data_IF_846861616044
#
_entry.id   IF_846861616044
#
_cell.length_a   1.000
_cell.length_b   1.000
_cell.length_c   1.000
_cell.angle_alpha   90.00
_cell.angle_beta   90.00
_cell.angle_gamma   90.00
#
_symmetry.space_group_name_H-M   'P 1'
#
loop_
_entity.id
_entity.type
_entity.pdbx_description
1 polymer ?
#
# COMPACT_ATOMS: atom_id res chain seq x y z
N UNK A 1 58.37 -24.78 18.08
CA UNK A 1 57.41 -23.43 18.31
C UNK A 1 57.19 -22.74 16.76
N UNK A 2 57.93 -22.31 16.26
CA UNK A 2 57.55 -21.33 14.70
C UNK A 2 56.58 -22.39 13.98
N UNK A 3 56.06 -23.38 13.69
CA UNK A 3 55.71 -24.32 12.95
C UNK A 3 54.03 -24.14 13.57
N UNK A 4 54.00 -24.16 15.08
CA UNK A 4 52.46 -23.83 15.86
C UNK A 4 51.55 -22.72 15.04
N UNK A 5 52.74 -21.82 15.76
CA UNK A 5 52.21 -20.60 15.18
C UNK A 5 51.58 -20.20 14.08
N UNK A 6 52.26 -21.21 12.87
CA UNK A 6 51.56 -20.49 11.45
C UNK A 6 50.61 -21.45 11.13
N UNK A 7 50.00 -22.60 11.93
CA UNK A 7 49.37 -23.28 11.36
C UNK A 7 48.29 -22.62 12.19
N UNK A 8 48.41 -21.80 13.82
CA UNK A 8 47.40 -21.86 14.41
C UNK A 8 47.16 -20.38 13.78
N UNK A 9 47.94 -19.81 13.28
CA UNK A 9 47.45 -18.04 12.50
C UNK A 9 47.20 -18.22 11.18
N UNK A 10 46.94 -19.92 10.38
CA UNK A 10 46.83 -20.43 9.50
C UNK A 10 45.05 -20.44 9.57
N UNK A 11 44.41 -21.30 10.79
CA UNK A 11 42.97 -21.39 10.80
C UNK A 11 42.46 -20.31 11.38
N UNK A 12 42.96 -19.16 12.27
CA UNK A 12 42.40 -18.20 12.66
C UNK A 12 42.03 -17.48 11.33
N UNK A 13 43.29 -16.86 10.45
CA UNK A 13 42.83 -16.96 9.18
C UNK A 13 41.44 -17.48 8.46
N UNK A 14 41.38 -18.35 8.13
CA UNK A 14 40.31 -19.12 7.69
C UNK A 14 39.12 -18.86 8.02
N UNK A 15 39.04 -18.93 9.60
CA UNK A 15 37.80 -18.52 11.07
C UNK A 15 37.59 -17.01 10.24
N UNK A 16 38.07 -16.10 10.76
CA UNK A 16 37.78 -14.25 10.25
C UNK A 16 37.47 -14.52 8.37
N UNK A 17 37.97 -15.54 7.58
CA UNK A 17 37.46 -15.27 6.43
C UNK A 17 36.25 -15.98 6.00
N UNK A 18 35.60 -16.95 6.80
CA UNK A 18 34.58 -17.42 6.80
C UNK A 18 33.16 -16.25 7.71
N UNK A 19 33.63 -15.75 8.68
CA UNK A 19 33.02 -14.79 9.46
C UNK A 19 33.03 -13.37 8.41
N UNK A 20 33.37 -12.85 7.49
CA UNK A 20 33.69 -11.54 6.54
C UNK A 20 32.58 -12.20 5.37
N UNK A 21 32.84 -13.63 5.28
CA UNK A 21 31.77 -13.74 3.99
C UNK A 21 30.24 -14.21 4.57
N UNK A 22 30.28 -14.64 5.83
CA UNK A 22 28.87 -14.35 6.33
C UNK A 22 28.02 -13.17 6.94
N UNK A 23 28.98 -12.09 7.11
CA UNK A 23 28.54 -10.79 7.56
C UNK A 23 28.24 -9.93 6.20
N UNK A 24 28.55 -9.97 5.01
CA UNK A 24 28.42 -9.76 3.88
C UNK A 24 26.98 -10.65 3.04
N UNK A 25 27.28 -11.55 3.28
CA UNK A 25 25.44 -12.23 2.73
C UNK A 25 25.12 -12.34 3.45
N UNK A 26 24.55 -12.17 5.17
CA UNK A 26 23.44 -12.12 5.67
C UNK A 26 22.82 -10.48 5.42
N UNK A 27 23.64 -9.58 5.30
CA UNK A 27 23.16 -8.13 4.79
C UNK A 27 22.36 -8.38 3.21
N UNK A 28 22.70 -8.82 2.46
CA UNK A 28 22.10 -9.39 1.07
C UNK A 28 20.82 -10.26 1.52
N UNK A 29 21.09 -11.19 2.37
CA UNK A 29 19.85 -11.92 2.30
C UNK A 29 18.83 -11.03 2.91
N UNK A 30 18.91 -10.17 3.92
CA UNK A 30 18.42 -9.13 4.56
C UNK A 30 17.46 -8.24 3.61
N UNK A 31 18.28 -7.17 3.05
CA UNK A 31 17.79 -6.70 2.08
C UNK A 31 16.98 -7.23 0.77
N UNK A 32 17.37 -8.61 0.36
CA UNK A 32 16.29 -9.30 -0.30
C UNK A 32 14.66 -9.57 0.16
N UNK A 33 14.82 -10.55 1.66
CA UNK A 33 13.70 -11.41 2.28
C UNK A 33 13.12 -9.74 2.58
N UNK A 34 13.76 -8.53 2.95
CA UNK A 34 13.49 -7.46 2.90
C UNK A 34 12.09 -6.53 2.49
N UNK A 35 12.84 -6.37 1.13
CA UNK A 35 11.49 -5.89 -0.48
C UNK A 35 10.29 -7.10 -0.38
N UNK A 36 11.02 -8.51 -0.29
CA UNK A 36 9.66 -9.45 -0.62
C UNK A 36 8.45 -8.91 0.99
N UNK A 37 8.94 -8.41 1.87
CA UNK A 37 8.10 -8.25 3.11
C UNK A 37 7.16 -7.27 3.27
N UNK A 38 7.97 -6.12 2.78
CA UNK A 38 7.58 -5.00 2.75
C UNK A 38 6.28 -5.17 0.91
N UNK A 39 7.08 -5.59 -0.13
CA UNK A 39 5.58 -5.91 -0.77
C UNK A 39 4.31 -6.67 -0.81
N UNK A 40 4.38 -7.65 0.41
CA UNK A 40 3.54 -8.34 0.84
C UNK A 40 2.47 -6.92 1.44
N UNK A 41 2.89 -6.66 2.43
CA UNK A 41 2.68 -5.51 3.88
C UNK A 41 1.74 -4.34 2.52
N UNK A 42 2.64 -3.83 1.67
CA UNK A 42 2.04 -3.03 0.61
C UNK A 42 0.84 -3.74 0.18
N UNK A 43 0.92 -4.56 -0.53
CA UNK A 43 -0.07 -5.67 -1.14
C UNK A 43 -1.10 -5.44 -0.83
N UNK A 44 -1.41 -6.23 0.48
CA UNK A 44 -2.67 -5.98 1.59
C UNK A 44 -3.11 -4.70 2.06
N UNK A 45 -2.15 -3.85 2.03
CA UNK A 45 -2.43 -2.18 2.56
C UNK A 45 -3.48 -1.76 0.94
N UNK A 46 -2.76 -2.22 0.05
CA UNK A 46 -3.82 -1.73 -1.26
C UNK A 46 -4.75 -2.30 -1.34
N UNK A 47 -5.28 -3.23 -0.89
CA UNK A 47 -6.31 -4.15 -1.07
C UNK A 47 -7.53 -3.25 0.41
N UNK A 48 -7.26 -3.35 1.43
CA UNK A 48 -7.88 -2.58 2.47
C UNK A 48 -8.15 -0.72 1.82
N UNK A 49 -7.07 -0.42 1.16
CA UNK A 49 -7.58 0.94 0.20
C UNK A 49 -8.38 0.94 -0.46
N UNK A 50 -7.99 -0.04 -1.31
CA UNK A 50 -9.55 0.00 -2.43
C UNK A 50 -11.01 -0.62 -1.64
N UNK A 51 -10.55 -1.50 -0.85
CA UNK A 51 -11.64 -1.62 0.21
C UNK A 51 -12.52 -0.15 0.13
N UNK A 52 -11.16 0.52 0.95
CA UNK A 52 -12.02 1.76 1.31
C UNK A 52 -12.78 2.63 0.86
N UNK A 53 -12.38 2.87 -0.37
CA UNK A 53 -12.53 3.72 -1.59
C UNK A 53 -13.81 3.21 -1.96
N UNK A 54 -13.99 1.97 -2.41
CA UNK A 54 -15.61 1.33 -2.25
C UNK A 54 -16.81 1.71 -1.31
N UNK A 55 -16.62 1.70 -0.50
CA UNK A 55 -17.30 1.89 0.88
C UNK A 55 -17.09 2.88 1.13
N UNK A 56 -16.34 4.54 1.15
CA UNK A 56 -17.17 5.36 1.26
C UNK A 56 -17.67 5.99 -0.24
N UNK A 57 -17.34 5.08 -1.39
CA UNK A 57 -18.62 4.98 -2.37
C UNK A 57 -19.65 5.18 -1.85
N UNK A 58 -19.89 3.74 -1.62
CA UNK A 58 -21.80 4.11 -1.11
C UNK A 58 -21.98 4.50 -0.12
N UNK A 59 -21.22 4.15 1.32
CA UNK A 59 -21.75 5.19 2.65
C UNK A 59 -21.11 6.60 2.93
N UNK A 60 -20.68 7.40 1.66
CA UNK A 60 -20.71 8.57 1.66
C UNK A 60 -18.73 8.69 2.47
N UNK A 61 -18.72 7.70 3.90
CA UNK A 61 -17.53 7.97 4.34
C UNK A 61 -17.01 6.82 4.97
N UNK A 62 -15.48 6.81 5.61
CA UNK A 62 -14.80 5.47 5.91
C UNK A 62 -15.29 5.18 6.67
N UNK A 63 -14.44 3.70 6.89
CA UNK A 63 -14.91 2.88 8.26
C UNK A 63 -13.81 2.48 8.88
N UNK A 64 -13.54 2.53 10.39
CA UNK A 64 -12.34 2.52 11.59
C UNK A 64 -12.63 0.89 11.27
N UNK A 65 -13.28 0.20 10.91
CA UNK A 65 -13.60 -1.41 11.70
C UNK A 65 -13.50 -2.05 10.14
N UNK A 66 -12.49 -2.78 10.36
CA UNK A 66 -11.96 -4.26 9.82
C UNK A 66 -12.91 -4.86 9.16
N UNK A 67 -13.87 -5.47 10.05
CA UNK A 67 -15.16 -6.59 10.08
C UNK A 67 -16.17 -6.06 9.28
N UNK A 68 -16.48 -4.65 9.25
CA UNK A 68 -17.48 -4.09 8.47
C UNK A 68 -17.01 -3.93 6.76
N UNK A 69 -15.59 -3.61 7.04
CA UNK A 69 -15.01 -4.20 5.44
C UNK A 69 -15.03 -4.97 4.65
N UNK A 70 -15.16 -6.47 5.51
CA UNK A 70 -15.29 -7.69 4.98
C UNK A 70 -16.40 -8.40 4.46
N UNK A 71 -17.31 -7.57 5.90
CA UNK A 71 -18.68 -7.64 5.35
C UNK A 71 -19.01 -6.81 4.05
N UNK A 72 -18.79 -5.75 3.96
CA UNK A 72 -19.19 -5.23 2.31
C UNK A 72 -18.38 -5.74 1.42
N UNK A 73 -17.26 -6.44 1.70
CA UNK A 73 -16.30 -6.83 0.28
C UNK A 73 -17.33 -8.53 -0.05
N UNK A 74 -17.63 -9.06 0.88
CA UNK A 74 -18.68 -10.39 0.71
C UNK A 74 -20.01 -10.30 0.06
N UNK A 75 -20.80 -8.84 0.75
CA UNK A 75 -21.56 -8.87 0.30
C UNK A 75 -22.01 -7.59 -0.50
N UNK A 76 -21.27 -6.98 -0.62
CA UNK A 76 -21.31 -5.59 -1.62
C UNK A 76 -21.52 -5.99 -3.37
N UNK A 77 -22.28 -5.23 -3.97
CA UNK A 77 -22.37 -5.16 -5.00
C UNK A 77 -21.78 -3.81 -5.50
N UNK A 78 -21.27 -3.33 -6.27
CA UNK A 78 -21.03 -1.92 -7.09
C UNK A 78 -21.44 -1.74 -8.35
N UNK A 79 -22.19 -0.95 -8.63
CA UNK A 79 -21.97 -0.75 -9.99
C UNK A 79 -20.96 0.11 -10.84
N UNK A 80 -20.48 -0.12 -11.61
CA UNK A 80 -19.29 0.59 -12.36
C UNK A 80 -19.71 1.23 -13.43
N UNK A 81 -19.68 2.80 -13.39
CA UNK A 81 -20.27 3.51 -14.32
C UNK A 81 -18.52 4.28 -14.97
N UNK A 82 -18.32 3.52 -16.52
CA UNK A 82 -17.90 3.99 -17.38
C UNK A 82 -17.77 5.84 -17.84
N UNK A 83 -16.87 6.59 -17.13
CA UNK A 83 -16.96 8.08 -17.82
C UNK A 83 -16.21 8.47 -18.59
N UNK A 84 -16.28 8.64 -19.80
CA UNK A 84 -15.39 9.29 -21.32
C UNK A 84 -15.57 10.59 -21.17
N UNK A 85 -14.46 11.46 -20.84
CA UNK A 85 -14.22 12.82 -20.81
C UNK A 85 -13.97 12.89 -22.53
N UNK A 86 -15.23 13.35 -23.48
CA UNK A 86 -14.69 13.89 -25.23
C UNK A 86 -15.02 15.56 -25.42
N UNK A 87 -14.20 15.80 -25.85
CA UNK A 87 -14.02 16.91 -26.48
C UNK A 87 -14.29 17.27 -27.73
N UNK A 88 -15.38 17.94 -28.27
CA UNK A 88 -16.05 18.47 -29.75
C UNK A 88 -15.67 20.10 -29.92
N UNK A 89 -15.70 20.36 -30.94
CA UNK A 89 -16.32 21.87 -31.37
C UNK A 89 -17.48 22.03 -31.41
N UNK A 90 -17.83 22.68 -30.83
CA UNK A 90 -20.05 22.88 -31.18
C UNK A 90 -19.94 24.31 -31.73
N UNK A 91 -21.02 24.56 -32.66
CA UNK A 91 -21.11 25.74 -33.48
C UNK A 91 -21.99 26.70 -32.44
N UNK A 92 -21.63 27.77 -31.75
CA UNK A 92 -22.31 28.74 -30.85
C UNK A 92 -22.98 29.51 -31.74
N UNK A 93 -24.45 29.25 -31.58
CA UNK A 93 -25.11 29.81 -32.46
C UNK A 93 -25.93 31.55 -31.94
N UNK A 94 -25.02 32.18 -31.08
CA UNK A 94 -24.64 33.89 -30.40
C UNK A 94 -23.72 34.31 -31.64
N UNK A 95 -22.33 33.71 -31.58
CA UNK A 95 -21.43 33.85 -32.34
C UNK A 95 -21.05 33.21 -33.62
N UNK A 96 -21.97 32.13 -33.99
CA UNK A 96 -21.13 31.59 -35.14
C UNK A 96 -19.68 31.23 -35.54
N UNK A 97 -19.36 31.01 -34.30
CA UNK A 97 -17.82 30.42 -34.37
C UNK A 97 -17.76 29.28 -33.63
N UNK A 98 -16.85 28.35 -34.10
CA UNK A 98 -16.77 26.97 -33.12
C UNK A 98 -16.15 26.83 -32.11
N UNK A 99 -16.95 26.71 -31.56
CA UNK A 99 -15.67 26.83 -29.93
C UNK A 99 -15.60 25.48 -29.29
N UNK A 100 -14.93 24.97 -28.79
CA UNK A 100 -14.43 23.81 -28.28
C UNK A 100 -14.89 23.65 -26.64
N UNK A 101 -15.82 22.71 -26.56
CA UNK A 101 -16.57 22.47 -25.26
C UNK A 101 -16.18 20.91 -25.32
N UNK A 102 -16.29 20.95 -23.87
CA UNK A 102 -15.57 19.56 -22.98
C UNK A 102 -17.07 18.77 -22.77
N UNK A 103 -17.20 17.47 -23.11
CA UNK A 103 -18.76 16.91 -22.44
C UNK A 103 -18.10 15.80 -21.98
N UNK A 104 -18.71 14.90 -20.60
CA UNK A 104 -18.65 13.68 -20.40
C UNK A 104 -19.38 12.73 -20.76
N UNK A 105 -19.23 11.84 -21.69
CA UNK A 105 -20.44 10.87 -21.99
C UNK A 105 -20.56 9.82 -21.43
N UNK A 106 -21.39 9.76 -20.58
CA UNK A 106 -21.86 8.00 -19.48
C UNK A 106 -21.87 7.74 -20.75
N UNK A 107 -21.44 6.08 -20.81
CA UNK A 107 -20.73 5.20 -21.66
C UNK A 107 -21.67 4.02 -21.24
N UNK A 108 -21.63 3.29 -20.16
CA UNK A 108 -22.49 2.17 -19.71
C UNK A 108 -22.30 2.30 -17.91
N UNK A 109 -23.68 1.55 -17.24
CA UNK A 109 -23.93 0.88 -16.27
C UNK A 109 -23.62 -0.40 -16.72
N UNK A 110 -22.16 -0.64 -15.98
CA UNK A 110 -21.49 -1.83 -16.16
C UNK A 110 -22.62 -3.11 -14.99
N UNK A 111 -23.69 -4.08 -14.92
CA UNK A 111 -23.99 -4.78 -14.26
C UNK A 111 -23.16 -4.88 -12.71
N UNK A 112 -24.29 -5.71 -11.71
CA UNK A 112 -23.98 -5.32 -10.72
C UNK A 112 -22.20 -6.24 -10.55
N UNK A 113 -21.23 -5.92 -10.21
CA UNK A 113 -19.87 -6.70 -9.95
C UNK A 113 -19.95 -6.84 -8.73
N UNK A 114 -19.28 -7.98 -8.18
CA UNK A 114 -19.15 -8.34 -6.57
C UNK A 114 -17.91 -7.25 -6.38
N UNK A 115 -17.68 -6.57 -5.34
CA UNK A 115 -16.64 -5.60 -4.40
C UNK A 115 -15.38 -6.52 -4.47
N UNK A 116 -15.64 -8.13 -4.47
CA UNK A 116 -14.45 -9.03 -4.13
C UNK A 116 -14.05 -8.82 -5.25
N UNK A 117 -14.84 -9.14 -6.09
CA UNK A 117 -14.14 -9.34 -7.72
C UNK A 117 -13.15 -8.37 -8.35
N UNK A 118 -13.64 -7.11 -7.59
CA UNK A 118 -13.38 -5.87 -8.37
C UNK A 118 -12.14 -5.44 -7.60
N UNK A 119 -11.77 -6.16 -6.00
CA UNK A 119 -10.38 -5.94 -5.54
C UNK A 119 -9.75 -7.07 -5.75
N UNK A 120 -9.84 -7.89 -5.76
CA UNK A 120 -8.67 -9.27 -5.84
C UNK A 120 -8.98 -9.38 -7.06
N UNK A 121 -9.79 -9.62 -7.83
CA UNK A 121 -9.95 -10.09 -9.29
C UNK A 121 -9.60 -12.28 -8.82
N UNK A 122 -8.65 -12.35 -9.04
CA UNK A 122 -8.47 -14.08 -8.97
C UNK A 122 -7.78 -14.42 -7.62
N UNK A 123 -7.81 -13.02 -7.04
CA UNK A 123 -6.57 -13.42 -5.43
C UNK A 123 -7.98 -14.15 -4.53
N UNK A 124 -6.89 -14.91 -3.40
CA UNK A 124 -7.95 -14.82 -2.42
C UNK A 124 -8.49 -14.01 -1.24
N UNK A 125 -9.24 -13.67 -0.70
CA UNK A 125 -9.73 -12.79 0.12
C UNK A 125 -8.90 -13.24 1.59
N UNK A 126 -8.98 -14.19 1.74
CA UNK A 126 -8.56 -15.46 3.55
C UNK A 126 -7.38 -14.47 3.92
N UNK A 127 -6.67 -13.38 3.65
CA UNK A 127 -5.56 -12.70 4.24
C UNK A 127 -5.87 -11.51 4.43
N UNK A 128 -7.35 -10.90 4.13
CA UNK A 128 -7.90 -9.52 4.15
C UNK A 128 -7.81 -9.18 5.30
N UNK A 129 -6.80 -7.95 5.61
CA UNK A 129 -6.84 -7.26 7.10
C UNK A 129 -5.59 -7.92 7.66
N UNK A 130 -4.74 -8.41 7.32
CA UNK A 130 -3.41 -8.89 8.01
C UNK A 130 -2.60 -9.43 6.91
N UNK A 131 -1.46 -9.54 7.58
CA UNK A 131 -0.01 -9.61 6.66
C UNK A 131 0.59 -10.98 7.82
N UNK A 132 0.92 -11.62 6.18
CA UNK A 132 1.36 -13.13 7.20
C UNK A 132 2.96 -12.69 6.58
N UNK A 133 3.28 -12.82 8.07
CA UNK A 133 4.99 -12.94 8.26
C UNK A 133 5.65 -14.02 8.74
N UNK A 134 5.89 -15.46 8.63
CA UNK A 134 6.79 -16.29 8.85
C UNK A 134 5.74 -17.63 9.46
N UNK A 135 4.79 -17.43 9.10
CA UNK A 135 3.54 -18.20 9.67
C UNK A 135 2.59 -17.54 10.67
N UNK A 136 2.90 -16.23 11.09
CA UNK A 136 2.10 -15.22 12.38
C UNK A 136 1.53 -14.49 11.05
N UNK A 137 0.47 -14.08 11.60
CA UNK A 137 -1.04 -13.66 11.16
C UNK A 137 -0.76 -11.78 11.99
N UNK A 138 -0.44 -10.62 11.21
CA UNK A 138 0.01 -9.52 12.17
C UNK A 138 -1.29 -8.51 11.44
N UNK A 139 -2.01 -8.19 12.18
CA UNK A 139 -3.56 -7.25 11.98
C UNK A 139 -3.09 -6.16 11.88
N UNK A 140 -3.81 -5.79 10.68
CA UNK A 140 -3.90 -4.58 10.00
C UNK A 140 -4.27 -3.56 10.92
N UNK A 141 -4.23 -2.03 11.14
CA UNK A 141 -4.54 -1.45 12.06
C UNK A 141 -5.16 -0.20 11.41
N UNK A 142 -6.66 0.12 11.48
CA UNK A 142 -7.40 0.75 11.20
C UNK A 142 -8.11 1.83 11.39
N UNK A 143 -8.39 3.30 11.03
CA UNK A 143 -8.36 4.61 11.79
C UNK A 143 -9.35 5.43 10.54
N UNK A 144 -10.47 5.55 11.06
CA UNK A 144 -11.42 6.60 10.06
C UNK A 144 -11.51 8.00 10.64
N UNK A 145 -11.92 9.09 10.13
CA UNK A 145 -11.94 10.32 10.75
C UNK A 145 -12.66 11.35 9.72
N UNK A 146 -12.72 12.40 10.05
CA UNK A 146 -12.95 13.40 8.94
C UNK A 146 -12.94 15.04 9.70
N UNK A 147 -12.45 15.91 8.95
CA UNK A 147 -12.29 16.97 9.41
C UNK A 147 -13.51 17.91 8.65
N UNK A 148 -13.79 18.76 9.56
CA UNK A 148 -15.31 19.86 8.80
C UNK A 148 -13.88 21.21 8.34
N UNK A 149 -14.21 21.27 7.12
CA UNK A 149 -13.39 22.99 6.57
C UNK A 149 -14.39 23.50 6.11
N UNK A 150 -14.54 25.11 6.16
CA UNK A 150 -15.53 26.06 5.65
C UNK A 150 -15.38 26.00 4.49
N UNK A 151 -15.77 26.26 4.13
CA UNK A 151 -15.73 26.40 1.89
C UNK A 151 -16.60 27.75 1.91
N UNK A 152 -15.40 28.68 1.36
CA UNK A 152 -16.03 30.05 0.94
C UNK A 152 -16.03 31.16 2.15
N UNK A 153 -16.64 32.07 1.95
CA UNK A 153 -16.94 33.73 2.77
C UNK A 153 -18.05 33.12 4.03
N UNK A 154 -18.60 32.39 3.79
CA UNK A 154 -19.93 32.23 4.86
C UNK A 154 -19.43 30.59 5.68
N UNK A 155 -19.98 31.09 6.70
CA UNK A 155 -19.40 30.03 7.64
C UNK A 155 -20.29 29.60 7.77
N UNK A 156 -21.12 29.27 6.87
CA UNK A 156 -22.33 28.32 6.68
C UNK A 156 -22.11 26.59 5.99
N UNK A 157 -21.07 27.45 4.53
CA UNK A 157 -21.10 26.19 3.95
C UNK A 157 -19.67 25.19 4.84
N UNK A 158 -19.92 24.26 5.17
CA UNK A 158 -19.21 23.07 5.80
C UNK A 158 -18.87 21.88 4.51
N UNK A 159 -17.71 22.11 4.52
CA UNK A 159 -17.13 20.81 3.52
C UNK A 159 -16.49 19.30 5.13
N UNK A 160 -16.82 18.57 4.57
CA UNK A 160 -17.10 17.23 5.51
C UNK A 160 -15.52 16.55 5.20
N UNK A 161 -14.14 16.93 4.96
CA UNK A 161 -12.94 15.60 4.26
C UNK A 161 -13.01 14.55 5.06
N UNK A 162 -13.53 13.48 4.84
CA UNK A 162 -13.44 12.11 5.27
C UNK A 162 -11.81 11.49 5.09
N UNK A 163 -11.56 10.85 5.79
CA UNK A 163 -10.13 10.53 5.37
C UNK A 163 -9.74 8.94 6.56
N UNK A 164 -9.02 7.80 5.91
CA UNK A 164 -8.62 7.05 6.94
C UNK A 164 -7.30 6.67 7.09
N UNK A 165 -6.84 6.04 7.61
CA UNK A 165 -5.24 5.78 7.55
C UNK A 165 -5.34 3.69 8.07
N UNK A 166 -4.96 3.44 7.34
CA UNK A 166 -4.61 1.90 7.34
C UNK A 166 -3.01 1.88 7.80
N UNK A 167 -2.49 1.12 8.76
CA UNK A 167 -0.78 0.81 8.61
C UNK A 167 -0.76 -0.66 9.78
N UNK A 168 0.75 -0.79 9.53
CA UNK A 168 0.85 -1.32 10.05
C UNK A 168 2.80 -1.32 10.88
N UNK A 169 3.06 -2.09 11.83
CA UNK A 169 4.30 -1.42 11.93
C UNK A 169 5.56 -2.07 11.63
N UNK A 170 6.62 -1.18 11.10
CA UNK A 170 7.59 -1.73 10.25
C UNK A 170 8.80 -3.03 11.17
N UNK A 171 8.87 -3.26 12.67
CA UNK A 171 9.36 -4.10 12.99
C UNK A 171 8.29 -5.44 13.16
N UNK A 172 7.20 -5.15 12.70
CA UNK A 172 6.25 -6.25 12.90
C UNK A 172 6.48 -7.19 11.43
N UNK A 173 6.41 -6.23 10.56
CA UNK A 173 6.53 -6.63 9.16
C UNK A 173 8.10 -7.08 8.89
N UNK A 174 8.79 -7.21 9.61
CA UNK A 174 10.57 -7.65 9.44
C UNK A 174 10.72 -8.62 10.68
N UNK A 175 9.66 -8.69 11.68
CA UNK A 175 9.64 -10.17 12.30
C UNK A 175 10.43 -11.35 12.20
N UNK A 176 11.39 -11.33 13.02
CA UNK A 176 12.08 -13.23 12.85
C UNK A 176 13.25 -12.55 11.65
N UNK A 177 13.65 -11.33 10.94
CA UNK A 177 15.12 -11.73 10.31
C UNK A 177 15.91 -10.94 11.48
N UNK A 178 17.19 -10.96 11.38
CA UNK A 178 18.10 -10.33 12.65
C UNK A 178 18.00 -8.82 12.60
N UNK A 179 18.03 -9.00 13.99
CA UNK A 179 17.70 -7.87 14.82
C UNK A 179 18.79 -6.54 15.05
N UNK A 180 19.90 -7.00 14.29
CA UNK A 180 20.97 -5.72 14.36
C UNK A 180 20.17 -4.98 13.02
N UNK A 181 19.94 -5.72 11.76
CA UNK A 181 19.64 -5.12 10.84
C UNK A 181 18.10 -4.85 10.61
N UNK A 182 17.41 -4.99 11.49
CA UNK A 182 15.77 -4.28 11.49
C UNK A 182 16.16 -3.12 12.42
N UNK A 183 17.28 -3.03 13.65
CA UNK A 183 17.61 -1.95 14.65
C UNK A 183 18.06 -0.68 13.43
N UNK A 184 18.63 -1.29 12.33
CA UNK A 184 19.88 -0.04 11.39
C UNK A 184 18.84 0.23 10.33
N UNK A 185 18.15 -0.59 10.11
CA UNK A 185 16.12 -0.31 9.07
C UNK A 185 15.92 0.67 9.63
N UNK A 186 15.49 0.55 10.90
CA UNK A 186 14.22 1.82 11.52
C UNK A 186 15.20 3.15 11.82
N UNK A 187 16.62 3.30 11.31
CA UNK A 187 16.87 4.51 11.66
C UNK A 187 17.63 4.88 10.22
N UNK A 188 16.99 4.06 9.34
CA UNK A 188 17.55 4.10 7.81
C UNK A 188 16.60 5.18 6.66
N UNK A 189 17.19 6.13 6.50
CA UNK A 189 16.09 7.35 5.84
C UNK A 189 16.38 7.10 4.19
N UNK A 190 17.07 6.12 4.03
CA UNK A 190 16.91 5.93 2.37
C UNK A 190 16.41 4.36 2.54
N UNK A 191 15.67 3.70 3.42
CA UNK A 191 14.94 2.72 3.28
C UNK A 191 13.28 3.11 2.59
N UNK A 192 13.37 2.37 2.17
CA UNK A 192 12.00 2.05 1.24
C UNK A 192 10.75 2.49 1.86
N UNK A 193 10.76 2.67 3.18
CA UNK A 193 9.72 3.24 4.22
C UNK A 193 10.32 3.96 5.32
N UNK A 194 10.43 5.18 5.23
CA UNK A 194 11.32 6.04 5.92
C UNK A 194 10.36 6.31 7.60
N UNK A 195 8.74 6.00 7.77
CA UNK A 195 8.60 6.12 8.64
C UNK A 195 8.35 4.61 9.51
N UNK A 196 8.40 4.51 11.07
CA UNK A 196 8.21 3.69 11.93
C UNK A 196 6.86 2.51 11.51
N UNK A 197 6.34 3.05 10.70
CA UNK A 197 4.75 1.78 9.99
C UNK A 197 5.14 2.10 8.73
N UNK A 198 4.47 1.24 8.22
CA UNK A 198 3.96 1.17 6.76
C UNK A 198 2.53 1.49 6.62
N UNK A 199 1.85 2.64 5.82
CA UNK A 199 1.05 3.01 5.99
C UNK A 199 0.40 3.71 4.71
N UNK A 200 -0.67 3.51 4.28
CA UNK A 200 -1.80 3.68 3.60
C UNK A 200 -2.94 4.78 4.30
N UNK A 201 -2.95 6.35 3.31
CA UNK A 201 -3.52 7.11 3.77
C UNK A 201 -2.94 8.23 4.83
N UNK A 202 -3.70 8.71 5.47
CA UNK A 202 -3.49 9.50 6.34
C UNK A 202 -4.42 10.06 7.57
N UNK A 203 -3.78 10.59 8.83
CA UNK A 203 -4.26 10.47 9.86
C UNK A 203 -5.03 11.68 10.11
N UNK A 204 -5.04 12.62 8.72
CA UNK A 204 -5.36 14.43 9.17
C UNK A 204 -5.82 14.90 7.80
N UNK A 205 -6.13 14.32 6.50
CA UNK A 205 -6.38 14.93 5.57
C UNK A 205 -6.64 13.54 4.77
N UNK A 206 -7.35 14.16 3.36
CA UNK A 206 -8.08 12.93 2.32
C UNK A 206 -6.80 12.63 1.86
N UNK A 207 -6.20 11.05 1.84
CA UNK A 207 -5.24 10.84 0.83
C UNK A 207 -5.58 9.26 0.75
N UNK A 208 -4.79 8.52 -0.24
CA UNK A 208 -4.87 7.28 -0.64
C UNK A 208 -3.49 6.96 -1.43
N UNK A 209 -3.09 7.78 -0.44
CA UNK A 209 -1.11 7.58 -0.97
C UNK A 209 -0.83 6.70 0.07
N UNK A 210 0.35 5.90 -0.55
CA UNK A 210 1.51 4.98 0.63
C UNK A 210 2.12 5.82 1.50
N UNK A 211 3.32 5.70 2.38
CA UNK A 211 4.06 5.85 2.29
C UNK A 211 5.81 5.31 2.04
N UNK A 212 5.30 4.59 1.35
CA UNK A 212 6.38 3.60 0.64
C UNK A 212 7.40 4.34 -0.70
N UNK A 213 8.65 3.33 -1.06
CA UNK A 213 9.38 4.20 -2.26
C UNK A 213 8.93 3.78 -3.50
N UNK A 214 9.13 3.98 -4.82
CA UNK A 214 8.79 3.35 -5.93
C UNK A 214 8.94 1.68 -5.94
N UNK A 215 10.54 1.71 -5.52
CA UNK A 215 11.08 0.50 -5.74
C UNK A 215 10.05 -0.74 -5.23
N UNK A 216 9.28 -0.58 -4.07
CA UNK A 216 8.49 -1.66 -3.78
C UNK A 216 7.08 -1.89 -4.89
N UNK A 217 6.83 -0.68 -5.24
CA UNK A 217 5.50 -0.72 -6.33
C UNK A 217 6.36 -1.56 -7.69
N UNK A 218 7.57 -1.16 -7.70
CA UNK A 218 7.90 -1.86 -9.08
C UNK A 218 7.74 -3.87 -8.80
N UNK A 219 8.17 -3.89 -7.55
CA UNK A 219 8.21 -4.92 -7.09
C UNK A 219 6.83 -5.94 -7.45
N UNK A 220 5.75 -5.42 -6.26
CA UNK A 220 4.56 -5.13 -6.53
C UNK A 220 4.27 -5.93 -8.02
N UNK A 221 4.51 -4.89 -8.74
CA UNK A 221 4.09 -4.80 -10.24
C UNK A 221 5.06 -6.05 -11.18
N UNK A 222 5.83 -6.46 -10.65
CA UNK A 222 7.04 -7.33 -11.04
C UNK A 222 5.79 -8.99 -10.55
N UNK A 223 6.11 -8.93 -9.30
CA UNK A 223 4.79 -10.10 -8.94
C UNK A 223 3.36 -10.37 -9.55
N UNK A 224 2.72 -9.12 -9.28
CA UNK A 224 1.72 -9.01 -10.04
C UNK A 224 1.58 -9.34 -11.68
N UNK A 225 2.65 -9.34 -12.12
CA UNK A 225 2.42 -9.98 -13.78
C UNK A 225 3.24 -11.24 -13.52
N UNK A 226 3.88 -11.88 -12.94
CA UNK A 226 4.44 -12.96 -12.70
C UNK A 226 3.22 -14.26 -12.13
N UNK A 227 2.05 -14.03 -11.81
CA UNK A 227 0.97 -14.18 -11.20
C UNK A 227 -0.38 -13.95 -12.79
N UNK A 228 -0.08 -13.57 -13.28
CA UNK A 228 -1.32 -13.23 -14.75
C UNK A 228 -0.87 -14.21 -15.56
#
# INVERSE_FOLDING_TARGET
MKNILKIVLLVLAIVLSYFIFRSVQGLVEFNDEKIVRYTNAVEQLEDVASAERLYKGYHGQYTDNLDSLKHFINNGQILIINRTDSSGYVRDERTNIDVMKSFTIVDTIVSPTSVKDSIFGRRSMDNFGYINVDGENIPIQLWASYNDRIVGNDSTNIQRDHFFKAWVDKRDVLAGLDNDYIAREMTDETSPVKDDVVQVGSDKRPSLEGNWSSDIDRALADRRNLNN
#
